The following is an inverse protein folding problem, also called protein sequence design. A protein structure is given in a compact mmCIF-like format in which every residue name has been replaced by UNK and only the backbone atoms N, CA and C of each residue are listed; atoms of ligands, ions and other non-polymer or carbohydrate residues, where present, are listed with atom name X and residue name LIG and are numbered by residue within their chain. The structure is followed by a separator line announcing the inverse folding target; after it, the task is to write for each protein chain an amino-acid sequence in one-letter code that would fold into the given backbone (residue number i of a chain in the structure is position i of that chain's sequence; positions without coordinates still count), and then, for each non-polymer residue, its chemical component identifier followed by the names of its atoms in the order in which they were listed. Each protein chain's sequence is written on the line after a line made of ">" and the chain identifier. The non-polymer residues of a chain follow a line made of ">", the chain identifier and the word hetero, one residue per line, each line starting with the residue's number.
data_IF_215997080112
#
_entry.id   IF_215997080112
#
_cell.length_a   1.000
_cell.length_b   1.000
_cell.length_c   1.000
_cell.angle_alpha   90.00
_cell.angle_beta   90.00
_cell.angle_gamma   90.00
#
_symmetry.space_group_name_H-M   'P 1'
#
loop_
_entity.id
_entity.type
_entity.pdbx_description
1 polymer ?
#
# COMPACT_ATOMS: atom_id res chain seq x y z
N UNK A 1 13.03 -4.77 28.90
CA UNK A 1 13.28 -4.72 27.06
C UNK A 1 12.79 -5.78 26.88
N UNK A 2 12.94 -7.34 27.68
CA UNK A 2 12.41 -8.77 27.18
C UNK A 2 11.23 -8.47 27.27
N UNK A 3 10.12 -8.22 28.37
CA UNK A 3 9.26 -7.84 29.00
C UNK A 3 7.66 -7.43 27.94
N UNK A 4 8.71 -6.15 27.07
CA UNK A 4 7.49 -6.02 25.72
C UNK A 4 7.94 -6.61 24.72
N UNK A 5 8.67 -7.32 24.53
CA UNK A 5 8.45 -8.40 23.62
C UNK A 5 7.60 -9.56 23.57
N UNK A 6 7.69 -9.89 24.71
CA UNK A 6 6.42 -11.14 25.61
C UNK A 6 5.32 -10.65 25.37
N UNK A 7 4.73 -9.19 25.50
CA UNK A 7 3.69 -8.98 25.61
C UNK A 7 3.54 -8.66 24.39
N UNK A 8 3.92 -8.09 23.30
CA UNK A 8 3.59 -8.30 21.38
C UNK A 8 3.09 -9.58 21.51
N UNK A 9 3.86 -10.55 21.89
CA UNK A 9 3.66 -11.94 21.31
C UNK A 9 2.41 -12.35 21.62
N UNK A 10 1.75 -11.70 23.06
CA UNK A 10 1.06 -12.64 23.56
C UNK A 10 -0.34 -12.06 23.03
N UNK A 11 -0.18 -10.82 22.63
CA UNK A 11 -1.45 -10.19 21.68
C UNK A 11 -1.72 -10.38 20.03
N UNK A 12 -1.10 -11.74 19.83
CA UNK A 12 -0.97 -11.96 18.04
C UNK A 12 -0.52 -11.09 17.35
N UNK A 13 -0.34 -9.41 17.71
CA UNK A 13 0.26 -8.23 16.68
C UNK A 13 2.14 -8.13 16.89
N UNK A 14 2.17 -7.99 15.83
CA UNK A 14 3.84 -7.59 15.57
C UNK A 14 4.12 -5.75 16.20
N UNK A 15 4.75 -5.53 16.73
CA UNK A 15 4.82 -4.05 16.82
C UNK A 15 4.48 -3.41 15.45
N UNK A 16 4.99 -3.97 14.11
CA UNK A 16 4.84 -3.38 12.94
C UNK A 16 3.73 -3.33 12.51
N UNK A 17 2.68 -4.39 12.88
CA UNK A 17 1.43 -4.39 12.81
C UNK A 17 0.77 -3.12 13.89
N UNK A 18 1.13 -3.61 14.50
CA UNK A 18 0.35 -2.29 15.55
C UNK A 18 0.62 -1.05 15.53
N UNK A 19 2.13 -0.40 14.89
CA UNK A 19 1.98 0.59 14.96
C UNK A 19 1.56 1.06 12.99
N UNK A 20 0.99 -0.21 12.11
CA UNK A 20 0.51 0.36 10.98
C UNK A 20 -1.27 0.59 11.49
N UNK A 21 -1.36 -0.36 12.63
CA UNK A 21 -2.62 -0.26 12.86
C UNK A 21 -3.30 0.96 13.68
N UNK A 22 -2.06 1.66 14.13
CA UNK A 22 -2.51 3.29 14.80
C UNK A 22 -2.22 4.15 13.61
N UNK A 23 -1.70 3.89 12.46
CA UNK A 23 -1.76 4.60 11.12
C UNK A 23 -3.00 4.75 10.70
N UNK A 24 -3.75 3.49 10.57
CA UNK A 24 -4.68 3.77 10.06
C UNK A 24 -5.65 4.15 11.25
N UNK A 25 -5.42 4.23 12.30
CA UNK A 25 -6.61 4.61 12.91
C UNK A 25 -6.56 6.22 13.04
N UNK A 26 -5.39 7.06 13.06
CA UNK A 26 -5.17 8.34 12.61
C UNK A 26 -5.60 9.05 11.30
N UNK A 27 -5.51 8.17 10.36
CA UNK A 27 -5.83 8.14 8.84
C UNK A 27 -7.64 8.56 9.11
N UNK A 28 -8.35 7.69 9.53
CA UNK A 28 -9.60 7.36 9.66
C UNK A 28 -9.91 8.95 10.32
N UNK A 29 -9.36 8.67 11.50
CA UNK A 29 -9.91 10.20 12.08
C UNK A 29 -9.89 11.83 11.16
N UNK A 30 -8.58 11.72 10.12
CA UNK A 30 -8.28 12.97 9.61
C UNK A 30 -9.36 12.90 8.50
N UNK A 31 -9.85 11.30 7.79
CA UNK A 31 -10.92 11.82 6.66
C UNK A 31 -12.36 11.61 7.26
N UNK A 32 -12.33 11.86 8.70
CA UNK A 32 -13.67 12.07 8.54
C UNK A 32 -14.01 13.20 9.51
N UNK A 33 -12.97 14.29 10.06
CA UNK A 33 -12.93 15.12 10.30
C UNK A 33 -12.92 16.48 8.94
N UNK A 34 -11.97 15.92 8.02
CA UNK A 34 -11.86 16.82 7.30
C UNK A 34 -12.53 16.80 5.71
N UNK A 35 -12.91 15.40 5.32
CA UNK A 35 -13.21 14.89 4.17
C UNK A 35 -11.68 15.36 3.14
N UNK A 36 -11.03 13.66 3.04
CA UNK A 36 -9.82 13.32 2.63
C UNK A 36 -9.40 14.29 0.68
N UNK A 37 -8.93 15.39 0.83
CA UNK A 37 -8.74 15.88 -0.43
C UNK A 37 -7.70 14.62 -1.25
N UNK A 38 -7.30 15.18 -2.57
CA UNK A 38 -6.88 14.03 -3.30
C UNK A 38 -5.74 14.68 -3.07
N UNK A 39 -4.83 16.03 -3.09
CA UNK A 39 -3.98 16.70 -2.78
C UNK A 39 -3.21 16.27 -1.63
N UNK A 40 -4.30 16.40 -0.54
CA UNK A 40 -3.69 15.70 0.84
C UNK A 40 -3.38 14.19 1.15
N UNK A 41 -4.22 13.28 0.28
CA UNK A 41 -3.71 12.10 0.33
C UNK A 41 -2.38 11.88 -0.33
N UNK A 42 -2.02 12.57 -1.52
CA UNK A 42 -0.76 12.57 -2.36
C UNK A 42 0.07 12.60 -0.96
N UNK A 43 0.17 13.71 -1.01
CA UNK A 43 1.40 14.29 0.66
C UNK A 43 1.24 13.14 1.59
N UNK A 44 0.47 12.98 1.88
CA UNK A 44 0.53 11.74 2.98
C UNK A 44 1.56 10.73 2.31
N UNK A 45 1.01 9.72 1.23
CA UNK A 45 1.76 8.87 0.50
C UNK A 45 3.16 9.51 0.32
N UNK A 46 3.71 10.70 -0.04
CA UNK A 46 5.04 11.02 -0.49
C UNK A 46 5.66 10.88 1.03
N UNK A 47 5.21 11.49 2.15
CA UNK A 47 5.79 11.75 3.59
C UNK A 47 5.92 10.16 3.77
N UNK A 48 4.95 9.08 3.34
CA UNK A 48 5.34 7.92 3.93
C UNK A 48 6.01 7.06 3.28
N UNK A 49 6.78 7.24 2.00
CA UNK A 49 7.44 6.72 0.83
C UNK A 49 9.05 7.60 1.80
N UNK A 50 9.14 8.79 2.27
CA UNK A 50 10.28 9.02 2.32
C UNK A 50 11.00 8.61 4.06
N UNK A 51 9.84 8.31 4.05
CA UNK A 51 10.18 7.05 5.56
C UNK A 51 10.63 6.11 5.56
N UNK A 52 10.59 5.29 4.67
CA UNK A 52 11.26 3.83 4.06
C UNK A 52 13.06 4.08 3.62
N UNK A 53 13.18 2.69 3.83
CA UNK A 53 14.70 2.13 3.47
C UNK A 53 15.15 2.60 1.70
N UNK A 54 15.80 2.82 1.54
CA UNK A 54 16.45 3.51 0.62
C UNK A 54 15.81 2.08 -1.23
N UNK A 55 16.21 0.94 -0.14
CA UNK A 55 15.18 0.09 -1.53
C UNK A 55 13.87 0.11 -1.51
N UNK A 56 13.41 0.20 -0.65
CA UNK A 56 11.87 0.07 -0.34
C UNK A 56 11.43 1.21 -0.98
N UNK A 57 12.05 2.60 -0.65
CA UNK A 57 11.64 3.87 -1.29
C UNK A 57 11.69 4.04 -2.84
N UNK A 58 12.92 3.44 -3.32
CA UNK A 58 12.92 3.26 -4.88
C UNK A 58 12.07 2.48 -5.25
N UNK A 59 11.44 1.28 -5.19
CA UNK A 59 10.06 0.59 -5.40
C UNK A 59 8.66 1.08 -5.55
N UNK A 60 9.27 2.09 -3.92
CA UNK A 60 7.60 2.71 -3.96
C UNK A 60 7.26 3.87 -4.62
N UNK A 61 8.32 4.29 -5.20
CA UNK A 61 8.65 5.78 -6.01
C UNK A 61 8.01 4.97 -7.16
N UNK A 62 8.79 3.68 -7.65
CA UNK A 62 8.40 3.35 -9.37
C UNK A 62 6.91 2.87 -9.09
N UNK A 63 6.33 2.45 -8.32
CA UNK A 63 5.03 1.99 -8.37
C UNK A 63 4.00 2.78 -8.03
N UNK A 64 4.12 4.61 -7.36
CA UNK A 64 3.64 5.48 -7.40
C UNK A 64 3.75 6.03 -8.75
N UNK A 65 5.03 6.34 -9.49
CA UNK A 65 4.44 6.34 -10.78
C UNK A 65 3.63 5.50 -11.84
N UNK A 66 4.08 4.12 -11.71
CA UNK A 66 2.86 3.61 -12.92
C UNK A 66 1.85 3.24 -12.29
N UNK A 67 1.54 3.49 -11.46
CA UNK A 67 -0.38 4.11 -10.72
C UNK A 67 -0.58 4.76 -11.12
N UNK A 68 -0.08 5.80 -11.33
CA UNK A 68 -0.51 7.10 -11.30
C UNK A 68 -0.69 7.56 -12.83
N UNK A 69 0.27 6.51 -13.40
CA UNK A 69 0.59 7.19 -14.80
C UNK A 69 -0.87 6.19 -15.68
N UNK A 70 -0.93 4.96 -15.10
CA UNK A 70 -1.81 4.36 -15.93
C UNK A 70 -3.35 4.15 -15.02
N UNK A 71 -3.44 4.51 -14.06
CA UNK A 71 -4.59 4.88 -13.12
C UNK A 71 -4.79 6.25 -12.95
N UNK A 72 -4.99 7.76 -13.22
CA UNK A 72 -4.87 9.32 -13.02
C UNK A 72 -6.30 8.88 -12.00
N UNK A 73 -7.11 8.53 -12.42
CA UNK A 73 -8.29 8.57 -11.56
C UNK A 73 -8.63 7.87 -9.73
N UNK A 74 -7.75 7.12 -9.96
CA UNK A 74 -7.29 6.62 -8.41
C UNK A 74 -6.69 7.65 -7.77
N UNK A 75 -7.31 7.67 -6.38
CA UNK A 75 -6.49 8.91 -5.29
C UNK A 75 -5.43 8.17 -4.57
N UNK A 76 -4.39 8.49 -4.43
CA UNK A 76 -3.48 8.36 -3.18
C UNK A 76 -4.02 8.57 -2.28
N UNK A 77 -3.58 7.74 -1.14
CA UNK A 77 -3.88 7.71 0.30
C UNK A 77 -3.08 6.93 1.08
N UNK A 78 -2.96 7.28 2.31
CA UNK A 78 -2.38 5.57 3.45
C UNK A 78 -3.37 5.09 3.81
N UNK A 79 -2.64 3.79 4.12
CA UNK A 79 -3.62 2.79 4.53
C UNK A 79 -2.85 1.67 5.42
N UNK A 80 -3.17 1.96 6.13
CA UNK A 80 -2.11 1.18 7.59
C UNK A 80 -1.03 1.90 7.05
N UNK A 81 -0.57 3.12 7.05
CA UNK A 81 0.66 3.41 6.50
C UNK A 81 1.68 3.59 5.53
N UNK A 82 0.47 2.60 4.40
CA UNK A 82 1.11 2.15 3.32
C UNK A 82 0.70 3.35 2.55
N UNK A 83 1.31 3.16 1.49
CA UNK A 83 0.83 3.99 -0.10
C UNK A 83 -0.30 3.42 -0.67
N UNK A 84 -1.25 3.92 -0.80
CA UNK A 84 -2.64 2.99 -1.88
C UNK A 84 -3.03 3.74 -2.50
N UNK A 85 -4.39 3.06 -3.46
CA UNK A 85 -4.79 4.04 -4.17
C UNK A 85 -5.87 3.28 -4.23
N UNK A 86 -7.16 4.50 -4.27
CA UNK A 86 -8.32 4.44 -3.61
C UNK A 86 -9.30 4.73 -5.21
N UNK A 87 -10.51 4.29 -5.75
CA UNK A 87 -11.75 4.22 -6.28
C UNK A 87 -12.46 5.53 -5.88
N UNK A 88 -12.83 6.03 -6.41
CA UNK A 88 -14.29 7.46 -6.42
C UNK A 88 -14.78 6.63 -5.23
N UNK A 89 -15.11 5.55 -4.92
CA UNK A 89 -16.20 5.73 -3.56
C UNK A 89 -15.18 5.52 -2.36
N UNK A 90 -13.91 5.34 -2.73
CA UNK A 90 -12.97 5.63 -1.26
C UNK A 90 -12.52 4.17 -1.27
N UNK A 91 -12.74 3.14 -1.55
CA UNK A 91 -12.61 1.98 -1.49
C UNK A 91 -10.66 1.61 -2.29
N UNK A 92 -9.95 1.25 -1.09
CA UNK A 92 -8.57 0.84 -1.60
C UNK A 92 -8.34 -0.33 -3.02
N UNK A 93 -7.73 0.12 -4.37
CA UNK A 93 -7.81 -1.02 -5.15
C UNK A 93 -6.28 -1.54 -4.80
N UNK A 94 -5.26 -1.07 -4.68
CA UNK A 94 -4.04 -1.39 -4.62
C UNK A 94 -3.58 -0.51 -3.57
N UNK A 95 -2.42 -1.39 -3.00
CA UNK A 95 -1.92 -1.12 -1.79
C UNK A 95 -0.23 -1.52 -2.22
N UNK A 96 1.08 -0.34 -1.82
CA UNK A 96 2.08 -1.10 -1.85
C UNK A 96 2.94 -1.76 -0.09
N UNK A 97 3.09 -2.69 0.07
CA UNK A 97 3.33 -3.46 1.36
C UNK A 97 4.56 -3.37 1.21
N UNK A 98 5.77 -2.45 2.02
CA UNK A 98 6.94 -2.29 2.22
C UNK A 98 7.94 -3.09 2.58
N UNK A 99 8.85 -4.17 2.52
CA UNK A 99 9.29 -4.90 3.23
C UNK A 99 9.82 -4.64 4.44
N UNK A 100 10.25 -3.01 4.76
CA UNK A 100 11.21 -2.76 6.48
C UNK A 100 10.04 -2.77 7.00
N UNK A 101 8.97 -2.02 6.81
CA UNK A 101 7.65 -1.79 7.55
C UNK A 101 7.29 -3.32 8.37
N UNK A 102 7.21 -4.48 7.75
CA UNK A 102 6.63 -5.19 7.90
C UNK A 102 7.39 -6.19 8.58
N UNK A 103 9.10 -6.16 8.48
CA UNK A 103 9.63 -7.06 8.91
C UNK A 103 9.64 -8.27 7.77
N UNK A 104 9.43 -8.55 6.52
CA UNK A 104 9.56 -9.24 5.35
C UNK A 104 10.46 -9.25 4.29
N UNK A 105 10.36 -10.43 3.82
CA UNK A 105 11.97 -10.56 2.49
C UNK A 105 11.73 -10.24 1.79
N UNK A 106 10.15 -9.59 1.19
CA UNK A 106 10.33 -8.67 -0.06
C UNK A 106 9.16 -7.74 0.06
N UNK A 107 9.16 -6.81 -0.52
CA UNK A 107 7.71 -5.81 -0.66
C UNK A 107 6.77 -6.35 -1.33
N UNK A 108 5.47 -6.06 -1.49
CA UNK A 108 4.57 -6.64 -2.21
C UNK A 108 3.08 -5.64 -2.66
N UNK A 109 2.68 -5.89 -3.80
CA UNK A 109 1.57 -5.21 -4.24
C UNK A 109 0.52 -6.14 -3.95
N UNK A 110 -0.82 -5.27 -3.35
CA UNK A 110 -1.69 -5.68 -2.36
C UNK A 110 -2.63 -5.46 -2.91
N UNK A 111 -3.28 -6.11 -3.72
CA UNK A 111 -5.13 -5.58 -4.54
C UNK A 111 -5.57 -6.29 -3.33
N UNK A 112 -6.87 -5.19 -3.09
CA UNK A 112 -8.16 -5.33 -2.92
C UNK A 112 -9.55 -5.82 -3.48
N UNK A 113 -10.36 -6.22 -2.15
CA UNK A 113 -11.64 -6.63 -2.50
C UNK A 113 -12.37 -5.52 -4.12
N UNK A 114 -11.92 -4.16 -4.15
CA UNK A 114 -12.28 -3.63 -5.45
C UNK A 114 -11.80 -3.69 -6.59
N UNK A 115 -10.90 -4.49 -6.40
CA UNK A 115 -9.61 -4.46 -7.50
C UNK A 115 -10.47 -5.53 -8.66
N UNK A 116 -10.55 -5.58 -10.14
CA UNK A 116 -10.98 -5.76 -10.30
C UNK A 116 -10.41 -7.21 -11.28
N UNK A 117 -9.53 -8.06 -10.42
CA UNK A 117 -8.66 -8.89 -11.35
C UNK A 117 -9.27 -10.61 -11.11
N UNK A 118 -10.47 -10.90 -10.93
CA UNK A 118 -11.52 -11.89 -10.69
C UNK A 118 -10.80 -12.73 -12.53
N UNK A 119 -10.68 -14.42 -11.98
CA UNK A 119 -10.40 -15.12 -13.42
C UNK A 119 -10.63 -16.26 -12.77
N UNK A 120 -12.22 -16.73 -13.29
CA UNK A 120 -11.99 -18.45 -12.57
C UNK A 120 -12.84 -17.90 -10.87
N UNK A 121 -12.34 -19.11 -10.52
CA UNK A 121 -12.80 -19.19 -9.08
C UNK A 121 -11.53 -19.48 -8.00
N UNK A 122 -10.29 -18.88 -9.03
CA UNK A 122 -9.05 -19.08 -7.86
C UNK A 122 -8.17 -17.64 -9.14
N UNK A 123 -8.14 -16.94 -8.26
CA UNK A 123 -7.00 -15.65 -8.62
C UNK A 123 -6.09 -15.26 -8.01
N UNK A 124 -4.57 -14.40 -8.36
CA UNK A 124 -3.68 -13.66 -7.15
C UNK A 124 -4.09 -12.49 -7.48
N UNK A 125 -4.00 -12.00 -5.91
CA UNK A 125 -4.19 -10.57 -6.15
C UNK A 125 -2.89 -10.11 -5.06
N UNK A 126 -2.07 -10.85 -4.66
CA UNK A 126 -0.85 -10.33 -3.88
C UNK A 126 0.69 -11.10 -4.94
N UNK A 127 1.43 -9.84 -5.07
CA UNK A 127 2.43 -10.16 -5.89
C UNK A 127 3.94 -9.81 -5.32
N UNK A 128 4.66 -10.26 -5.29
CA UNK A 128 5.67 -9.95 -4.95
C UNK A 128 6.51 -9.56 -5.57
N UNK A 129 7.30 -8.12 -4.84
CA UNK A 129 8.09 -7.14 -5.96
C UNK A 129 9.76 -7.74 -5.86
N UNK A 130 10.52 -7.99 -6.38
CA UNK A 130 12.36 -8.01 -6.04
C UNK A 130 12.76 -7.02 -6.47
N UNK A 131 12.98 -6.69 -7.59
CA UNK A 131 13.93 -5.62 -8.38
C UNK A 131 12.74 -5.02 -9.09
N UNK A 132 13.33 -3.98 -9.80
CA UNK A 132 12.54 -2.83 -10.52
C UNK A 132 13.36 -3.02 -12.08
N UNK A 133 12.25 -3.25 -12.68
CA UNK A 133 12.59 -3.59 -14.37
C UNK A 133 11.84 -2.84 -15.27
N UNK A 134 12.04 -2.81 -16.78
CA UNK A 134 11.06 -2.58 -17.52
C UNK A 134 10.37 -3.99 -17.68
N UNK A 135 10.57 -4.86 -16.98
CA UNK A 135 9.51 -6.09 -17.34
C UNK A 135 8.53 -5.78 -16.45
N UNK A 136 9.09 -5.55 -15.18
CA UNK A 136 7.85 -5.08 -13.55
C UNK A 136 7.35 -3.94 -13.87
N UNK A 137 7.45 -2.97 -14.77
CA UNK A 137 7.05 -2.16 -14.96
C UNK A 137 5.73 -2.29 -15.48
N UNK A 138 5.98 -2.71 -16.85
CA UNK A 138 5.28 -3.49 -17.70
C UNK A 138 4.03 -4.56 -16.65
N UNK A 139 3.99 -5.12 -16.41
CA UNK A 139 3.99 -6.18 -15.72
C UNK A 139 2.45 -5.45 -14.76
N UNK A 140 3.25 -4.32 -13.52
CA UNK A 140 2.53 -3.78 -12.48
C UNK A 140 1.43 -2.96 -13.35
N UNK A 141 1.48 -2.13 -14.32
CA UNK A 141 0.83 -1.18 -15.50
C UNK A 141 -0.23 -2.24 -15.93
N UNK A 142 0.09 -3.33 -16.39
CA UNK A 142 -0.77 -4.60 -16.74
C UNK A 142 -2.25 -4.67 -15.37
N UNK A 143 -1.50 -5.06 -14.54
CA UNK A 143 -2.24 -5.62 -13.37
C UNK A 143 -3.19 -4.49 -12.81
N UNK A 144 -2.89 -3.63 -13.44
CA UNK A 144 -3.53 -1.95 -12.26
C UNK A 144 -4.54 -1.51 -13.23
N UNK A 145 -4.30 -1.97 -14.93
CA UNK A 145 -4.84 -1.51 -15.90
C UNK A 145 -6.11 -2.56 -15.67
N UNK A 146 -6.34 -3.34 -15.82
CA UNK A 146 -7.23 -4.84 -15.15
C UNK A 146 -7.60 -4.59 -13.92
N UNK A 147 -6.98 -3.97 -13.20
CA UNK A 147 -8.01 -3.73 -11.67
C UNK A 147 -8.90 -2.99 -11.41
N UNK A 148 -9.21 -1.80 -12.51
CA UNK A 148 -9.61 -0.34 -12.68
C UNK A 148 -10.67 -0.83 -13.70
N UNK A 149 -10.74 -2.05 -14.81
CA UNK A 149 -11.44 -1.93 -15.77
C UNK A 149 -12.69 -2.61 -15.88
#
# INVERSE_FOLDING_TARGET
>A
MATSTAEGESTGFSPEERDAMKARAAELRTEGKQGAKKADGLQTVLDSIATMTPEDRFLAERVHVTVTATAPDLSPKTWYGMPAYANADGKVVVAFKNSGKFNLRYSTLEFQDAANLDEGDVWPVSYALGKWSPAVEKKVAELVEAAIS
#
